data_IF_919136005562
#
_entry.id   IF_919136005562
#
_cell.length_a   1.000
_cell.length_b   1.000
_cell.length_c   1.000
_cell.angle_alpha   90.00
_cell.angle_beta   90.00
_cell.angle_gamma   90.00
#
_symmetry.space_group_name_H-M   'P 1'
#
loop_
_entity.id
_entity.type
_entity.pdbx_description
1 polymer ?
#
# COMPACT_ATOMS: atom_id res chain seq x y z
N UNK A 1 4.80 26.45 31.18
CA UNK A 1 3.60 25.86 30.63
C UNK A 1 3.06 25.50 28.75
N UNK A 2 3.98 26.46 27.92
CA UNK A 2 4.21 26.63 27.05
C UNK A 2 4.84 25.14 25.76
N UNK A 3 5.48 25.04 26.58
CA UNK A 3 6.75 23.74 26.38
C UNK A 3 5.97 22.54 26.51
N UNK A 4 5.14 22.10 27.87
CA UNK A 4 4.46 21.12 27.61
C UNK A 4 3.34 20.56 26.77
N UNK A 5 2.76 21.48 26.33
CA UNK A 5 1.47 21.93 25.63
C UNK A 5 2.59 21.01 24.12
N UNK A 6 3.21 21.60 23.58
CA UNK A 6 4.98 21.31 22.35
C UNK A 6 4.04 19.74 22.21
N UNK A 7 4.96 19.19 23.55
CA UNK A 7 5.30 17.61 24.00
C UNK A 7 4.16 17.16 23.84
N UNK A 8 2.84 17.24 24.00
CA UNK A 8 1.39 16.31 24.44
C UNK A 8 1.37 16.72 23.03
N UNK A 9 1.20 17.75 22.59
CA UNK A 9 0.72 17.89 20.52
C UNK A 9 1.47 16.98 19.82
N UNK A 10 3.06 16.49 20.20
CA UNK A 10 4.02 15.70 19.28
C UNK A 10 3.40 14.45 19.72
N UNK A 11 3.01 14.31 20.55
CA UNK A 11 3.13 12.91 21.13
C UNK A 11 1.40 12.40 20.64
N UNK A 12 0.66 13.10 21.01
CA UNK A 12 -0.88 12.37 19.58
C UNK A 12 -0.58 12.40 18.60
N UNK A 13 0.27 13.37 18.11
CA UNK A 13 0.37 13.28 16.05
C UNK A 13 1.52 11.67 16.37
N UNK A 14 2.08 11.54 16.62
CA UNK A 14 2.80 9.92 16.87
C UNK A 14 2.06 8.80 17.08
N UNK A 15 0.90 8.80 18.24
CA UNK A 15 -0.44 8.14 18.76
C UNK A 15 -0.93 7.77 17.52
N UNK A 16 -1.29 9.04 16.52
CA UNK A 16 -2.47 8.76 15.52
C UNK A 16 -1.35 7.96 13.88
N UNK A 17 -0.60 8.47 14.21
CA UNK A 17 0.27 7.98 12.82
C UNK A 17 0.81 6.92 12.62
N UNK A 18 0.18 6.06 14.19
CA UNK A 18 1.00 4.76 14.74
C UNK A 18 -0.42 4.02 14.42
N UNK A 19 -1.29 3.99 14.33
CA UNK A 19 -2.30 3.68 13.79
C UNK A 19 -2.89 2.99 12.47
N UNK A 20 -1.93 3.42 11.62
CA UNK A 20 -1.99 2.42 10.30
C UNK A 20 -2.21 1.05 10.57
N UNK A 21 -3.49 0.52 10.32
CA UNK A 21 -3.97 -0.63 10.36
C UNK A 21 -2.64 -1.30 9.18
N UNK A 22 -2.48 -2.87 9.87
CA UNK A 22 -0.83 -3.61 9.52
C UNK A 22 -1.86 -3.86 8.71
N UNK A 23 -0.84 -4.30 7.55
CA UNK A 23 -1.32 -4.64 5.91
C UNK A 23 -2.29 -6.11 5.82
N UNK A 24 -1.33 -7.02 6.87
CA UNK A 24 -1.50 -7.89 7.30
C UNK A 24 -2.45 -8.10 8.14
N UNK A 25 -3.10 -7.59 8.40
CA UNK A 25 -4.19 -7.41 9.48
C UNK A 25 -5.71 -7.33 8.61
N UNK A 26 -5.51 -6.82 7.39
CA UNK A 26 -6.57 -6.54 6.29
C UNK A 26 -7.27 -8.04 5.83
N UNK A 27 -8.01 -8.73 7.16
CA UNK A 27 -8.74 -9.53 6.67
C UNK A 27 -8.56 -10.56 7.02
N UNK A 28 -9.34 -11.87 6.92
CA UNK A 28 -9.04 -13.04 7.38
C UNK A 28 -7.89 -13.79 6.67
N UNK A 29 -7.04 -14.66 7.38
CA UNK A 29 -6.49 -15.66 6.91
C UNK A 29 -6.41 -17.60 7.06
N UNK A 30 -5.72 -18.38 6.18
CA UNK A 30 -6.45 -19.63 5.62
C UNK A 30 -6.27 -19.88 7.45
N UNK A 31 -6.47 -21.16 7.75
CA UNK A 31 -6.94 -21.60 9.01
C UNK A 31 -5.03 -22.62 9.16
N UNK A 32 -4.76 -22.43 10.27
CA UNK A 32 -3.11 -23.28 10.03
C UNK A 32 -1.90 -22.63 9.79
N UNK A 33 -2.06 -21.25 8.84
CA UNK A 33 -1.04 -20.29 9.12
C UNK A 33 -0.55 -20.08 10.13
N UNK A 34 0.71 -19.70 10.13
CA UNK A 34 1.80 -19.11 11.13
C UNK A 34 1.71 -17.81 10.59
N UNK A 35 2.27 -16.36 11.59
CA UNK A 35 2.38 -14.99 11.10
C UNK A 35 3.29 -15.47 10.21
N UNK A 36 4.27 -16.19 10.14
CA UNK A 36 5.54 -15.86 9.27
C UNK A 36 4.69 -16.69 8.07
N UNK A 37 4.03 -17.54 8.31
CA UNK A 37 3.37 -17.74 6.25
C UNK A 37 2.45 -16.66 5.61
N UNK A 38 1.40 -15.71 6.71
CA UNK A 38 1.49 -14.40 6.37
C UNK A 38 1.77 -13.63 5.83
N UNK A 39 3.15 -13.43 6.38
CA UNK A 39 4.03 -12.10 6.15
C UNK A 39 4.60 -12.30 4.89
N UNK A 40 4.97 -14.22 4.75
CA UNK A 40 5.94 -14.58 3.24
C UNK A 40 4.87 -14.84 2.11
N UNK A 41 3.84 -14.52 2.32
CA UNK A 41 2.81 -14.74 1.02
C UNK A 41 1.83 -13.57 0.47
N UNK A 42 2.16 -12.33 2.11
CA UNK A 42 1.59 -11.50 1.61
C UNK A 42 2.81 -10.64 0.64
N UNK A 43 4.13 -10.68 0.99
CA UNK A 43 5.70 -10.22 0.34
C UNK A 43 5.78 -10.67 -0.82
N UNK A 44 5.28 -12.06 -1.35
CA UNK A 44 5.34 -13.09 -2.15
C UNK A 44 4.06 -12.04 -3.59
N UNK A 45 2.80 -11.97 -3.10
CA UNK A 45 1.51 -10.95 -3.75
C UNK A 45 2.15 -9.89 -4.03
N UNK A 46 2.85 -8.75 -3.61
CA UNK A 46 3.35 -7.62 -3.31
C UNK A 46 4.34 -7.44 -4.34
N UNK A 47 5.62 -8.32 -3.98
CA UNK A 47 6.36 -8.25 -5.13
C UNK A 47 5.53 -8.49 -6.52
N UNK A 48 5.42 -10.06 -6.47
CA UNK A 48 4.59 -9.90 -8.13
C UNK A 48 3.68 -9.22 -8.68
N UNK A 49 2.70 -8.26 -8.23
CA UNK A 49 1.97 -7.11 -8.13
C UNK A 49 2.75 -5.95 -8.60
N UNK A 50 3.82 -5.59 -7.96
CA UNK A 50 4.73 -4.32 -8.15
C UNK A 50 5.40 -4.86 -9.41
N UNK A 51 5.99 -6.38 -9.70
CA UNK A 51 6.93 -6.67 -11.11
C UNK A 51 6.45 -6.75 -12.14
N UNK A 52 4.32 -7.02 -12.06
CA UNK A 52 3.43 -6.81 -13.54
C UNK A 52 3.17 -5.50 -13.93
N UNK A 53 3.43 -4.41 -12.69
CA UNK A 53 2.77 -2.71 -13.26
C UNK A 53 4.43 -1.90 -13.47
N UNK A 54 5.61 -2.53 -13.02
CA UNK A 54 6.64 -0.87 -12.96
C UNK A 54 6.90 -0.64 -14.15
N UNK A 55 6.81 -1.40 -15.17
CA UNK A 55 6.24 -0.87 -17.16
C UNK A 55 5.32 -0.83 -17.49
N UNK A 56 4.11 -0.55 -16.51
CA UNK A 56 3.19 0.39 -17.11
C UNK A 56 2.79 1.31 -16.37
N UNK A 57 2.86 1.69 -15.47
CA UNK A 57 2.72 3.05 -14.55
C UNK A 57 3.80 3.55 -14.02
N UNK A 58 5.07 3.61 -14.13
CA UNK A 58 6.57 4.04 -13.85
C UNK A 58 7.21 4.26 -15.01
N UNK A 59 6.59 3.71 -16.23
CA UNK A 59 7.80 4.13 -17.58
C UNK A 59 7.37 5.31 -18.19
N UNK A 60 7.92 5.77 -19.31
CA UNK A 60 7.89 6.90 -19.87
C UNK A 60 6.61 6.28 -21.56
N UNK A 61 6.20 5.04 -21.52
CA UNK A 61 5.59 4.52 -22.31
C UNK A 61 3.76 4.08 -21.87
N UNK A 62 3.98 4.73 -20.46
CA UNK A 62 2.36 4.87 -19.53
C UNK A 62 1.55 5.25 -20.43
N UNK A 63 0.26 4.92 -20.84
CA UNK A 63 -1.18 5.84 -21.11
C UNK A 63 -1.05 7.25 -20.56
N UNK A 64 -0.20 7.37 -19.28
CA UNK A 64 -0.55 8.67 -18.77
C UNK A 64 0.95 9.43 -18.63
N UNK A 65 1.29 10.22 -19.51
CA UNK A 65 2.55 10.83 -19.77
C UNK A 65 2.85 11.61 -18.94
N UNK A 66 3.99 11.37 -18.61
CA UNK A 66 4.64 12.56 -17.22
C UNK A 66 4.71 14.19 -18.23
N UNK A 67 3.53 14.88 -16.79
CA UNK A 67 4.16 16.51 -17.59
C UNK A 67 5.02 17.17 -16.71
N UNK A 68 5.92 17.82 -17.83
CA UNK A 68 7.21 18.89 -17.21
C UNK A 68 6.96 19.56 -16.12
N UNK A 69 5.55 19.70 -15.57
CA UNK A 69 5.53 20.60 -14.52
C UNK A 69 5.06 20.27 -12.38
N UNK A 70 5.54 21.04 -11.96
CA UNK A 70 5.37 20.70 -11.05
C UNK A 70 3.80 20.21 -10.44
N UNK A 71 3.56 19.32 -9.56
CA UNK A 71 2.27 18.64 -9.20
C UNK A 71 1.46 18.30 -10.07
N UNK A 72 1.40 17.95 -11.31
CA UNK A 72 0.70 17.71 -12.56
C UNK A 72 -0.60 17.11 -11.75
N UNK A 73 -2.10 17.06 -12.37
CA UNK A 73 -2.86 16.27 -12.00
C UNK A 73 -2.68 14.87 -12.54
N UNK A 74 -2.17 15.34 -14.16
CA UNK A 74 -2.00 13.91 -14.57
C UNK A 74 -0.64 12.66 -13.55
N UNK A 75 -0.02 13.41 -13.15
CA UNK A 75 0.92 12.54 -12.81
C UNK A 75 -0.02 12.06 -10.98
N UNK A 76 -0.39 12.61 -10.65
CA UNK A 76 -1.26 11.97 -9.32
C UNK A 76 -2.18 11.27 -9.57
N UNK A 77 -2.83 11.40 -10.88
CA UNK A 77 -3.68 10.55 -11.14
C UNK A 77 -3.04 9.01 -11.52
N UNK A 78 -2.01 8.94 -12.10
CA UNK A 78 -1.27 7.94 -12.81
C UNK A 78 -0.43 7.36 -11.45
N UNK A 79 -0.43 8.06 -10.39
CA UNK A 79 0.07 7.37 -9.29
C UNK A 79 -0.86 6.86 -8.69
N UNK A 80 -1.89 7.09 -8.31
CA UNK A 80 -2.90 6.84 -7.94
C UNK A 80 -3.38 5.70 -8.70
N UNK A 81 -3.45 5.36 -10.08
CA UNK A 81 -4.25 4.42 -10.96
C UNK A 81 -2.81 3.76 -10.83
N UNK A 82 -1.74 3.64 -10.46
CA UNK A 82 -0.72 2.57 -10.28
C UNK A 82 -0.92 1.54 -8.78
N UNK A 83 -0.81 2.92 -7.58
CA UNK A 83 -1.49 2.17 -6.80
C UNK A 83 -2.67 1.36 -6.29
N UNK A 84 -3.34 2.01 -6.90
CA UNK A 84 -4.85 1.24 -6.63
C UNK A 84 -4.39 -0.11 -7.81
N UNK A 85 -4.04 -0.45 -8.76
CA UNK A 85 -3.43 -1.68 -9.62
C UNK A 85 -2.79 -2.54 -8.85
N UNK A 86 -1.77 -2.31 -8.15
CA UNK A 86 -0.94 -3.30 -7.51
C UNK A 86 -1.84 -3.60 -6.13
N UNK A 87 -2.30 -2.65 -5.57
CA UNK A 87 -3.20 -2.98 -4.00
C UNK A 87 -4.38 -4.40 -5.26
N UNK A 88 -5.07 -4.00 -5.87
CA UNK A 88 -6.14 -4.80 -6.34
C UNK A 88 -5.46 -6.17 -7.10
N UNK A 89 -3.92 -6.06 -7.42
CA UNK A 89 -3.40 -7.45 -7.77
C UNK A 89 -3.05 -7.76 -6.91
N UNK A 90 -2.56 -7.33 -5.46
CA UNK A 90 -1.79 -8.32 -4.44
C UNK A 90 -3.05 -9.17 -3.41
N UNK A 91 -4.22 -8.23 -4.08
CA UNK A 91 -5.71 -8.37 -3.35
C UNK A 91 -6.09 -9.81 -3.93
N UNK A 92 -6.13 -9.82 -5.21
CA UNK A 92 -6.09 -10.94 -5.70
C UNK A 92 -5.62 -12.36 -5.71
N UNK A 93 -4.26 -11.81 -5.46
CA UNK A 93 -3.35 -12.88 -5.37
C UNK A 93 -3.56 -13.45 -3.86
N UNK A 94 -3.59 -12.86 -2.70
CA UNK A 94 -4.15 -13.74 -1.39
C UNK A 94 -5.38 -13.82 -1.62
N UNK A 95 -6.45 -13.21 -2.09
CA UNK A 95 -7.69 -13.91 -2.56
C UNK A 95 -7.62 -15.24 -3.29
N UNK A 96 -6.80 -15.35 -4.18
CA UNK A 96 -6.26 -16.42 -5.06
C UNK A 96 -5.68 -17.90 -4.06
N UNK A 97 -4.91 -17.47 -2.78
CA UNK A 97 -4.39 -18.07 -1.51
C UNK A 97 -5.48 -18.61 -0.41
N UNK A 98 -6.18 -18.02 -0.90
CA UNK A 98 -7.74 -18.32 0.28
C UNK A 98 -7.95 -17.37 1.23
N UNK A 99 -7.19 -16.12 1.26
CA UNK A 99 -7.20 -15.19 2.20
C UNK A 99 -8.99 -14.58 2.15
N UNK A 100 -9.47 -13.98 2.72
CA UNK A 100 -10.48 -12.92 3.18
C UNK A 100 -10.13 -11.45 2.68
N UNK A 101 -10.21 -10.94 2.19
CA UNK A 101 -9.95 -9.14 2.15
C UNK A 101 -11.37 -8.57 2.30
N UNK A 102 -11.27 -7.89 3.36
CA UNK A 102 -12.07 -6.63 3.77
C UNK A 102 -11.82 -5.34 2.81
#
# INVERSE_FOLDING_TARGET
MASCIKLLGLLLTISVAGCADSPYERGGYPAGFSRYDVERDYMECEYKARLANEQHFYSQSSPFPFSSGPQSPADHARMLHGMTTINAMRDTCLTAKGYRLN
#
